data_IF_330282298494
#
_entry.id   IF_330282298494
#
_cell.length_a   1.000
_cell.length_b   1.000
_cell.length_c   1.000
_cell.angle_alpha   90.00
_cell.angle_beta   90.00
_cell.angle_gamma   90.00
#
_symmetry.space_group_name_H-M   'P 1'
#
loop_
_entity.id
_entity.type
_entity.pdbx_description
1 polymer ?
#
# COMPACT_ATOMS: atom_id res chain seq x y z
N UNK A 1 -0.63 -7.63 -20.97
CA UNK A 1 -0.47 -8.24 -20.18
C UNK A 1 0.97 -8.15 -19.38
N UNK A 2 0.78 -8.17 -17.86
CA UNK A 2 1.32 -7.20 -17.11
C UNK A 2 2.33 -7.68 -16.31
N UNK A 3 3.27 -8.91 -17.22
CA UNK A 3 3.87 -9.57 -16.70
C UNK A 3 3.70 -10.83 -15.57
N UNK A 4 2.46 -10.92 -15.85
CA UNK A 4 2.36 -12.57 -15.01
C UNK A 4 2.62 -13.40 -15.86
N UNK A 5 2.86 -14.94 -15.39
CA UNK A 5 4.18 -16.15 -15.64
C UNK A 5 2.75 -16.52 -16.87
N UNK A 6 1.23 -16.63 -16.83
CA UNK A 6 0.17 -16.86 -17.32
C UNK A 6 -1.15 -15.79 -17.66
N UNK A 7 -1.44 -16.08 -18.89
CA UNK A 7 -2.69 -15.69 -18.81
C UNK A 7 -3.86 -16.36 -17.95
N UNK A 8 -4.62 -15.68 -17.30
CA UNK A 8 -6.05 -16.47 -16.88
C UNK A 8 -7.28 -15.60 -17.32
N UNK A 9 -8.58 -15.86 -17.60
CA UNK A 9 -10.10 -15.26 -17.52
C UNK A 9 -9.98 -13.79 -17.09
N UNK A 10 -9.89 -13.93 -16.14
CA UNK A 10 -10.00 -12.84 -15.07
C UNK A 10 -8.75 -11.81 -15.59
N UNK A 11 -7.48 -11.93 -15.53
CA UNK A 11 -6.46 -10.96 -16.16
C UNK A 11 -6.82 -10.69 -17.19
N UNK A 12 -7.32 -11.42 -18.88
CA UNK A 12 -7.58 -10.99 -19.81
C UNK A 12 -8.70 -9.63 -19.83
N UNK A 13 -10.30 -10.19 -18.85
CA UNK A 13 -10.98 -9.29 -18.82
C UNK A 13 -10.33 -7.92 -18.13
N UNK A 14 -9.49 -8.02 -17.25
CA UNK A 14 -9.43 -6.49 -16.28
C UNK A 14 -8.24 -6.15 -17.52
N UNK A 15 -7.35 -6.73 -18.73
CA UNK A 15 -7.07 -5.96 -19.45
C UNK A 15 -7.35 -5.35 -20.42
N UNK A 16 -8.74 -6.16 -20.62
CA UNK A 16 -9.66 -5.42 -22.06
C UNK A 16 -10.47 -4.44 -21.90
N UNK A 17 -11.23 -4.30 -20.00
CA UNK A 17 -11.06 -3.50 -19.47
C UNK A 17 -10.75 -2.20 -19.24
N UNK A 18 -8.98 -2.35 -18.55
CA UNK A 18 -8.28 -1.48 -18.77
C UNK A 18 -7.99 -0.33 -20.24
N UNK A 19 -8.22 -1.56 -21.51
CA UNK A 19 -8.11 -0.85 -22.71
C UNK A 19 -8.86 0.08 -23.11
N UNK A 20 -9.81 -0.07 -23.07
CA UNK A 20 -11.82 0.41 -23.72
C UNK A 20 -11.77 1.65 -22.50
N UNK A 21 -11.21 1.79 -21.34
CA UNK A 21 -11.47 2.38 -20.24
C UNK A 21 -10.41 3.65 -20.83
N UNK A 22 -9.25 3.70 -21.48
CA UNK A 22 -8.15 4.10 -21.53
C UNK A 22 -7.30 4.26 -20.40
N UNK A 23 -7.37 3.40 -19.52
CA UNK A 23 -6.71 3.10 -18.14
C UNK A 23 -5.52 2.57 -18.92
N UNK A 24 -4.04 2.94 -17.95
CA UNK A 24 -2.65 2.22 -17.57
C UNK A 24 -2.87 1.06 -16.56
N UNK A 25 -2.10 -0.06 -16.87
CA UNK A 25 -2.08 -1.04 -15.36
C UNK A 25 -0.48 -0.71 -15.63
N UNK A 26 -0.20 -0.78 -14.01
CA UNK A 26 1.29 -0.40 -14.02
C UNK A 26 1.28 -1.72 -12.83
N UNK A 27 2.54 -2.74 -13.38
CA UNK A 27 2.38 -3.51 -12.33
C UNK A 27 4.19 -4.20 -12.33
N UNK A 28 4.87 -4.21 -10.75
CA UNK A 28 6.65 -4.53 -10.99
C UNK A 28 7.05 -5.88 -12.10
N UNK A 29 7.89 -5.66 -12.04
CA UNK A 29 9.10 -6.32 -13.35
C UNK A 29 9.07 -7.95 -12.30
N UNK A 30 8.90 -7.80 -10.91
CA UNK A 30 9.36 -9.05 -10.18
C UNK A 30 8.04 -9.53 -9.41
N UNK A 31 7.84 -11.17 -9.41
CA UNK A 31 6.81 -11.78 -8.11
C UNK A 31 6.25 -10.73 -7.40
N UNK A 32 4.94 -10.81 -7.19
CA UNK A 32 4.63 -9.91 -5.97
C UNK A 32 4.03 -10.69 -4.90
N UNK A 33 3.69 -12.56 -5.29
CA UNK A 33 3.23 -13.31 -4.48
C UNK A 33 4.33 -14.66 -4.88
N UNK A 34 4.70 -14.98 -3.68
CA UNK A 34 5.88 -16.69 -3.83
C UNK A 34 4.80 -17.55 -3.22
N UNK A 35 4.13 -18.76 -3.51
CA UNK A 35 3.55 -19.72 -3.39
C UNK A 35 4.97 -20.66 -2.86
N UNK A 36 4.50 -22.03 -2.41
CA UNK A 36 5.11 -23.14 -2.46
C UNK A 36 6.51 -23.87 -3.37
N UNK A 37 5.72 -23.50 -4.57
CA UNK A 37 6.03 -24.06 -5.68
C UNK A 37 5.83 -23.02 -7.30
N UNK A 38 5.69 -21.75 -7.05
CA UNK A 38 5.35 -21.04 -7.98
C UNK A 38 5.35 -19.96 -7.29
N UNK A 39 5.62 -18.06 -8.43
CA UNK A 39 5.80 -17.13 -8.48
C UNK A 39 4.70 -16.08 -9.40
N UNK A 40 4.27 -15.03 -8.94
CA UNK A 40 3.13 -14.49 -9.61
C UNK A 40 3.20 -12.99 -9.38
N UNK A 41 2.79 -12.11 -10.35
CA UNK A 41 2.32 -10.58 -10.13
C UNK A 41 1.16 -10.85 -10.09
N UNK A 42 0.12 -10.36 -8.90
CA UNK A 42 -0.88 -10.49 -8.77
C UNK A 42 -1.04 -8.76 -8.27
N UNK A 43 -0.63 -8.11 -7.73
CA UNK A 43 -0.35 -6.89 -7.07
C UNK A 43 0.01 -5.99 -7.89
N UNK A 44 -1.09 -5.02 -8.65
CA UNK A 44 -0.33 -4.29 -9.28
C UNK A 44 -1.74 -2.52 -8.80
N UNK A 45 -1.13 -1.83 -9.61
CA UNK A 45 -2.13 -0.35 -9.56
C UNK A 45 -2.78 0.07 -11.45
N UNK A 46 -3.84 0.17 -11.21
CA UNK A 46 -4.44 0.73 -12.53
C UNK A 46 -4.60 2.20 -12.13
N UNK A 47 -4.41 3.34 -12.93
CA UNK A 47 -4.46 4.23 -13.28
C UNK A 47 -5.12 4.79 -14.41
N UNK A 48 -6.53 6.20 -14.29
CA UNK A 48 -6.44 6.69 -15.21
C UNK A 48 -6.22 8.68 -15.68
N UNK A 49 -5.97 9.14 -16.43
CA UNK A 49 -5.80 10.61 -16.07
C UNK A 49 -4.16 10.73 -15.27
N UNK A 50 -3.70 9.87 -15.34
CA UNK A 50 -2.41 10.29 -14.65
C UNK A 50 -1.44 10.58 -15.72
N UNK A 51 -0.71 11.74 -16.11
CA UNK A 51 0.75 12.04 -16.84
C UNK A 51 1.85 12.14 -16.23
N UNK A 52 1.82 11.84 -14.65
CA UNK A 52 3.14 11.27 -14.25
C UNK A 52 3.98 9.82 -14.66
N UNK A 53 5.32 9.97 -14.74
CA UNK A 53 5.75 8.55 -14.82
C UNK A 53 5.89 7.86 -13.83
N UNK A 54 5.23 6.81 -13.53
CA UNK A 54 4.95 5.53 -12.79
C UNK A 54 5.46 4.37 -13.02
N UNK A 55 6.69 4.03 -11.76
CA UNK A 55 7.07 2.83 -12.03
C UNK A 55 6.80 1.81 -10.64
N UNK A 56 6.52 0.62 -10.23
CA UNK A 56 6.52 -0.14 -9.81
C UNK A 56 7.58 -1.47 -8.83
N UNK A 57 8.06 -1.48 -7.85
CA UNK A 57 8.83 -2.40 -7.65
C UNK A 57 8.25 -3.83 -6.35
N UNK A 58 8.77 -4.78 -6.96
CA UNK A 58 8.87 -5.80 -5.79
C UNK A 58 9.43 -5.36 -4.54
N UNK A 59 8.98 -5.34 -3.00
CA UNK A 59 9.74 -5.07 -2.16
C UNK A 59 10.46 -6.12 -1.23
N UNK A 60 11.21 -6.83 -0.92
CA UNK A 60 11.63 -7.85 0.05
C UNK A 60 11.45 -7.45 1.54
N UNK A 61 10.76 -7.11 2.00
CA UNK A 61 10.88 -6.46 3.24
C UNK A 61 10.23 -7.06 4.42
N UNK A 62 8.66 -7.79 3.92
CA UNK A 62 8.12 -8.49 4.67
C UNK A 62 7.94 -9.72 4.77
N UNK A 63 7.87 -10.62 6.11
CA UNK A 63 8.03 -11.98 6.13
C UNK A 63 6.61 -12.99 5.34
N UNK A 64 5.50 -12.01 4.75
CA UNK A 64 4.46 -12.92 4.23
C UNK A 64 5.09 -12.87 2.75
N UNK A 65 4.02 -14.27 2.13
CA UNK A 65 4.19 -14.64 0.98
C UNK A 65 3.90 -13.77 -0.28
N UNK A 66 3.07 -12.78 0.41
CA UNK A 66 3.16 -11.42 -0.43
C UNK A 66 4.21 -10.48 -0.50
N UNK A 67 4.73 -9.87 -1.35
CA UNK A 67 5.89 -8.98 -1.42
C UNK A 67 5.22 -7.37 -1.33
N UNK A 68 5.61 -6.54 -0.56
CA UNK A 68 4.94 -5.16 -0.90
C UNK A 68 5.29 -4.19 -2.00
N UNK A 69 4.37 -4.17 -2.91
CA UNK A 69 4.84 -3.72 -4.48
C UNK A 69 5.01 -1.84 -3.96
N UNK A 70 6.01 -1.20 -4.32
CA UNK A 70 6.28 0.43 -4.11
C UNK A 70 6.05 0.75 -5.50
N UNK A 71 4.38 1.59 -5.60
CA UNK A 71 4.54 2.48 -6.86
C UNK A 71 5.44 3.97 -6.49
N UNK A 72 6.36 4.26 -7.38
CA UNK A 72 6.54 5.23 -7.31
C UNK A 72 5.88 6.16 -8.62
N UNK A 73 5.68 7.44 -8.02
CA UNK A 73 5.53 8.81 -8.93
C UNK A 73 6.38 9.61 -9.36
N UNK A 74 6.80 9.62 -10.40
CA UNK A 74 7.50 10.88 -10.53
C UNK A 74 6.30 12.48 -11.24
N UNK A 75 6.28 13.18 -9.57
CA UNK A 75 5.66 14.29 -10.13
C UNK A 75 6.85 15.30 -10.93
N UNK A 76 7.93 15.04 -10.69
CA UNK A 76 8.81 16.55 -11.02
C UNK A 76 9.03 17.34 -9.63
N UNK A 77 8.68 17.01 -8.82
CA UNK A 77 8.60 18.03 -7.42
C UNK A 77 9.96 17.85 -6.88
N UNK A 78 10.75 18.62 -6.95
CA UNK A 78 11.87 19.05 -6.28
C UNK A 78 11.61 18.69 -4.31
N UNK A 79 11.36 17.70 -3.39
CA UNK A 79 11.14 17.68 -2.20
C UNK A 79 11.91 18.56 -1.67
N UNK A 80 12.86 18.77 -1.60
CA UNK A 80 14.23 19.13 -0.99
C UNK A 80 13.60 20.69 -0.48
N UNK A 81 12.64 21.43 -1.72
CA UNK A 81 11.85 22.68 -1.51
C UNK A 81 10.90 22.38 -0.40
N UNK A 82 10.81 21.57 0.34
CA UNK A 82 9.47 21.38 1.45
C UNK A 82 9.75 20.38 2.28
N UNK A 83 9.47 20.83 3.80
CA UNK A 83 9.10 20.25 4.97
C UNK A 83 8.84 19.05 4.68
N UNK A 84 9.14 17.64 4.87
CA UNK A 84 8.53 16.92 4.94
C UNK A 84 7.52 16.35 6.46
N UNK A 85 6.35 16.64 5.88
CA UNK A 85 5.19 17.00 7.22
C UNK A 85 4.17 15.32 6.94
N UNK A 86 3.92 14.93 8.29
CA UNK A 86 2.99 13.85 7.67
C UNK A 86 2.05 14.06 9.04
N UNK A 87 1.19 14.06 8.20
CA UNK A 87 -0.44 13.74 9.27
C UNK A 87 -0.21 12.61 9.99
N UNK A 88 -0.51 13.45 11.32
CA UNK A 88 -0.82 12.20 12.62
C UNK A 88 -2.18 12.50 12.96
N UNK A 89 -2.96 11.57 12.86
CA UNK A 89 -4.22 11.33 13.53
C UNK A 89 -4.04 11.45 15.59
N UNK A 90 -5.04 11.78 15.89
CA UNK A 90 -4.86 11.94 17.67
C UNK A 90 -6.23 11.27 17.85
N UNK A 91 -5.77 9.92 17.52
CA UNK A 91 -7.28 8.70 17.94
C UNK A 91 -8.33 9.06 18.79
N UNK A 92 -7.57 9.52 20.11
CA UNK A 92 -8.30 9.63 21.20
C UNK A 92 -9.09 11.04 21.75
N UNK A 93 -8.72 12.07 20.48
CA UNK A 93 -9.68 13.47 20.34
C UNK A 93 -10.26 13.50 19.32
N UNK A 94 -10.02 12.16 17.91
CA UNK A 94 -10.79 11.72 17.06
C UNK A 94 -12.08 11.37 17.51
N UNK A 95 -11.73 9.79 17.98
CA UNK A 95 -12.57 9.57 19.14
C UNK A 95 -13.94 10.25 20.32
N UNK A 96 -13.31 11.21 21.13
CA UNK A 96 -13.40 12.30 21.71
C UNK A 96 -14.75 13.41 20.73
N UNK A 97 -13.96 13.70 19.56
CA UNK A 97 -15.21 14.49 18.55
C UNK A 97 -16.36 13.73 18.03
N UNK A 98 -16.27 12.69 17.47
CA UNK A 98 -17.54 11.82 17.21
C UNK A 98 -18.46 11.78 17.79
N UNK A 99 -18.01 11.25 19.17
CA UNK A 99 -19.03 10.83 20.10
C UNK A 99 -19.54 12.33 21.09
N UNK A 100 -18.79 13.56 20.77
CA UNK A 100 -19.29 14.68 20.80
C UNK A 100 -20.77 15.25 20.00
N UNK A 101 -20.80 14.84 19.03
CA UNK A 101 -21.90 15.03 18.21
C UNK A 101 -22.93 14.12 18.56
N UNK A 102 -24.29 15.29 18.74
CA UNK A 102 -25.28 13.93 18.70
C UNK A 102 -26.13 13.43 17.15
N UNK A 103 -25.96 12.17 17.27
CA UNK A 103 -26.37 11.18 16.23
C UNK A 103 -28.23 11.00 16.60
N UNK A 104 -28.60 11.73 17.22
CA UNK A 104 -30.29 11.42 17.68
C UNK A 104 -30.55 11.57 15.98
N UNK A 105 -30.90 11.01 14.95
CA UNK A 105 -31.77 11.48 13.98
C UNK A 105 -32.83 9.68 13.65
N UNK A 106 -34.02 9.82 13.26
CA UNK A 106 -34.50 9.00 13.14
C UNK A 106 -33.91 8.06 11.94
N UNK A 107 -34.30 6.56 11.96
CA UNK A 107 -33.38 5.90 11.06
C UNK A 107 -34.01 6.57 9.43
N UNK A 108 -32.85 6.55 8.85
CA UNK A 108 -33.20 7.02 7.25
C UNK A 108 -34.16 5.84 6.63
N UNK A 109 -35.41 6.42 5.99
CA UNK A 109 -35.95 5.27 5.30
C UNK A 109 -36.59 4.98 4.05
N UNK A 110 -35.72 6.31 3.44
CA UNK A 110 -35.46 6.19 1.83
C UNK A 110 -34.39 6.60 1.02
N UNK A 111 -34.24 6.16 -0.23
CA UNK A 111 -33.09 5.97 -0.75
C UNK A 111 -32.19 7.51 -0.36
N UNK A 112 -32.62 8.56 -0.69
CA UNK A 112 -32.17 9.99 -0.75
C UNK A 112 -31.86 10.27 0.86
N UNK A 113 -32.15 9.85 2.11
CA UNK A 113 -32.16 10.04 2.86
C UNK A 113 -31.11 8.85 3.52
N UNK A 114 -30.53 7.84 3.05
CA UNK A 114 -29.81 6.89 3.39
C UNK A 114 -28.56 7.71 2.18
N UNK A 115 -28.65 8.21 1.39
CA UNK A 115 -27.22 8.91 0.87
C UNK A 115 -27.31 10.16 1.59
N UNK A 116 -28.10 10.71 2.22
CA UNK A 116 -27.65 12.25 3.17
C UNK A 116 -26.62 11.61 4.10
N UNK A 117 -27.32 10.30 4.98
CA UNK A 117 -26.68 10.45 5.73
C UNK A 117 -25.19 10.08 6.04
N UNK A 118 -25.19 9.06 4.62
CA UNK A 118 -23.52 8.22 4.25
C UNK A 118 -22.95 9.94 4.29
N UNK A 119 -23.11 10.62 3.49
CA UNK A 119 -22.51 11.73 3.13
C UNK A 119 -22.22 12.75 4.39
N UNK A 120 -23.05 12.95 5.56
CA UNK A 120 -23.16 13.29 6.23
C UNK A 120 -21.86 13.08 7.05
N UNK A 121 -22.44 11.58 7.71
CA UNK A 121 -21.15 10.55 7.97
C UNK A 121 -19.88 11.00 7.34
N UNK A 122 -19.85 10.88 6.28
CA UNK A 122 -18.27 11.23 5.60
C UNK A 122 -17.60 12.43 6.16
N UNK A 123 -18.56 13.54 5.55
CA UNK A 123 -17.95 14.57 6.05
C UNK A 123 -17.53 14.66 7.73
N UNK A 124 -18.38 14.34 8.49
CA UNK A 124 -17.88 14.58 10.23
C UNK A 124 -16.79 13.94 10.61
N UNK A 125 -16.97 12.31 9.56
CA UNK A 125 -15.16 11.79 10.21
C UNK A 125 -14.28 12.26 9.65
N UNK A 126 -14.10 13.23 8.03
CA UNK A 126 -13.52 13.86 7.83
C UNK A 126 -13.05 15.26 8.37
N UNK A 127 -13.98 15.86 8.97
CA UNK A 127 -13.91 17.11 9.78
C UNK A 127 -13.12 16.49 11.25
N UNK A 128 -13.22 15.66 11.49
CA UNK A 128 -13.00 14.71 12.82
C UNK A 128 -11.40 14.23 12.70
N UNK A 129 -10.96 13.76 11.71
CA UNK A 129 -9.83 13.41 11.54
C UNK A 129 -9.12 14.64 11.18
N UNK A 130 -9.24 15.53 10.84
CA UNK A 130 -8.41 16.92 9.62
C UNK A 130 -8.77 17.82 11.11
N UNK A 131 -9.72 18.36 11.97
CA UNK A 131 -9.40 19.05 13.33
C UNK A 131 -8.84 18.53 14.57
N UNK A 132 -8.81 17.09 14.89
CA UNK A 132 -8.42 16.49 16.11
C UNK A 132 -6.81 16.08 15.43
N UNK A 133 -6.03 15.11 14.61
CA UNK A 133 -4.88 15.20 13.94
C UNK A 133 -4.21 16.76 13.84
N UNK A 134 -2.69 16.75 13.23
CA UNK A 134 -1.86 17.26 13.54
C UNK A 134 -0.84 16.89 12.47
N UNK A 135 -0.52 18.24 11.50
CA UNK A 135 0.98 18.12 10.54
C UNK A 135 2.47 17.88 11.81
N UNK A 136 2.83 16.65 11.53
CA UNK A 136 4.27 17.02 12.20
C UNK A 136 5.89 16.63 11.23
N UNK A 137 6.49 17.69 11.41
CA UNK A 137 7.95 17.33 10.96
C UNK A 137 7.78 16.02 11.01
N UNK A 138 8.21 15.01 10.16
CA UNK A 138 8.85 13.48 9.80
C UNK A 138 10.30 13.63 10.37
N UNK A 139 10.43 12.95 11.46
CA UNK A 139 11.90 12.94 11.63
C UNK A 139 12.40 11.05 11.07
N UNK A 140 13.60 11.10 10.77
CA UNK A 140 13.99 9.77 10.10
C UNK A 140 13.89 8.75 11.05
N UNK A 141 13.76 7.64 10.52
CA UNK A 141 13.40 6.72 11.14
C UNK A 141 14.80 6.15 11.93
N UNK A 142 15.80 6.57 12.53
CA UNK A 142 16.57 6.29 13.15
C UNK A 142 16.64 5.04 13.75
N UNK A 143 16.86 3.86 13.50
CA UNK A 143 17.47 2.43 13.81
C UNK A 143 18.46 2.73 14.47
N UNK A 144 19.09 1.66 15.28
CA UNK A 144 20.66 1.54 15.40
C UNK A 144 21.05 0.97 14.43
N UNK A 145 22.39 1.02 14.02
CA UNK A 145 23.35 0.27 12.95
C UNK A 145 22.87 -1.21 13.33
N UNK A 146 22.78 -1.82 14.74
CA UNK A 146 22.47 -3.42 14.74
C UNK A 146 21.57 -3.52 13.97
N UNK A 147 19.93 -2.85 13.89
CA UNK A 147 19.22 -3.32 13.76
C UNK A 147 18.82 -3.29 11.86
N UNK A 148 20.06 -2.12 11.69
CA UNK A 148 19.84 -2.03 10.14
C UNK A 148 20.68 -3.33 9.80
N UNK A 149 21.85 -3.53 10.16
CA UNK A 149 22.66 -4.64 9.66
C UNK A 149 22.03 -5.72 9.68
N UNK A 150 21.01 -6.44 10.31
CA UNK A 150 20.28 -7.48 11.26
C UNK A 150 18.69 -7.37 9.69
N UNK A 151 18.00 -6.38 9.51
CA UNK A 151 17.57 -6.10 8.89
C UNK A 151 17.96 -6.45 6.98
N UNK A 152 18.82 -6.05 7.17
CA UNK A 152 19.80 -6.32 5.49
C UNK A 152 19.97 -7.77 4.91
N UNK A 153 20.76 -8.25 6.09
CA UNK A 153 21.46 -9.41 6.33
C UNK A 153 20.26 -10.40 6.00
N UNK A 154 19.03 -10.52 6.78
CA UNK A 154 17.68 -11.29 6.40
C UNK A 154 17.58 -11.15 4.94
N UNK A 155 17.49 -9.82 4.58
CA UNK A 155 16.52 -9.64 3.43
C UNK A 155 17.61 -10.42 2.47
N UNK A 156 19.13 -9.73 2.11
CA UNK A 156 20.00 -10.89 1.37
C UNK A 156 20.06 -12.14 1.41
N UNK A 157 19.61 -12.77 2.50
CA UNK A 157 19.59 -14.23 2.60
C UNK A 157 18.15 -14.74 2.05
N UNK A 158 17.19 -14.12 2.37
CA UNK A 158 15.74 -14.32 1.63
C UNK A 158 15.82 -14.25 0.38
N UNK A 159 16.52 -13.15 -0.55
CA UNK A 159 16.81 -12.73 -2.10
C UNK A 159 17.37 -14.23 -2.06
N UNK A 160 18.25 -14.64 -2.33
CA UNK A 160 19.19 -15.63 -2.01
C UNK A 160 18.12 -16.85 -2.39
N UNK A 161 17.09 -17.54 -1.19
CA UNK A 161 16.35 -18.07 -1.32
C UNK A 161 15.00 -18.34 -2.25
N UNK A 162 14.87 -16.70 -2.28
CA UNK A 162 13.57 -16.42 -3.37
C UNK A 162 14.03 -17.28 -4.95
N UNK A 163 14.91 -16.79 -5.27
CA UNK A 163 16.13 -17.02 -6.64
C UNK A 163 16.24 -18.65 -6.51
N UNK A 164 17.08 -19.02 -5.81
CA UNK A 164 17.36 -20.48 -5.62
C UNK A 164 16.45 -21.91 -5.56
N UNK A 165 15.38 -21.27 -4.67
CA UNK A 165 14.55 -22.21 -4.20
C UNK A 165 15.31 -23.30 -3.18
N UNK A 166 16.85 -23.50 -2.92
CA UNK A 166 17.33 -24.90 -2.84
C UNK A 166 17.37 -24.50 -0.79
N UNK A 167 17.10 -25.96 -0.11
CA UNK A 167 16.82 -25.71 1.04
C UNK A 167 17.76 -25.44 1.88
N UNK A 168 19.04 -25.30 1.53
CA UNK A 168 19.96 -24.91 2.40
C UNK A 168 20.09 -23.13 2.32
N UNK A 169 19.54 -22.91 1.52
CA UNK A 169 19.39 -21.16 1.80
C UNK A 169 18.02 -20.66 2.51
N UNK A 170 17.15 -21.83 2.35
CA UNK A 170 16.06 -21.48 2.96
C UNK A 170 16.34 -21.83 4.64
N UNK A 171 17.17 -22.49 4.99
CA UNK A 171 17.88 -22.61 6.62
C UNK A 171 18.43 -21.35 6.69
N UNK A 172 19.74 -21.03 6.02
CA UNK A 172 20.08 -20.10 5.98
C UNK A 172 19.18 -18.58 6.54
N UNK A 173 18.21 -18.32 5.40
CA UNK A 173 17.32 -17.69 5.80
C UNK A 173 16.74 -17.62 7.19
N UNK A 174 16.08 -18.78 7.76
CA UNK A 174 15.73 -18.78 8.90
C UNK A 174 16.48 -18.45 9.85
N UNK A 175 17.65 -18.55 10.34
CA UNK A 175 18.83 -18.51 11.35
C UNK A 175 18.59 -16.91 11.55
N UNK A 176 17.67 -15.98 10.74
CA UNK A 176 17.41 -14.52 11.16
C UNK A 176 16.29 -14.08 10.99
N UNK A 177 15.52 -14.85 11.71
CA UNK A 177 14.02 -15.22 11.68
C UNK A 177 13.68 -14.42 12.68
N UNK A 178 14.91 -14.67 13.82
CA UNK A 178 13.89 -13.91 15.46
C UNK A 178 15.19 -12.39 15.58
#
# INVERSE_FOLDING_TARGET
MWNCARANKLGNQLNSFALHAKMKIIAPEYPTFHARHSESVIDLAITRNITYHITADSLIELCSDHLPVRFHIDTKTDTSLYDVKKFTPNWKKFQEYLLSVDTSYPPPNTKKEIETEVNTLTSLIIEAHTQTGKWVTEKPDIYSEAVRTQKEARNRLRRVWQRSRHPEDKRNFKTLRD
#
